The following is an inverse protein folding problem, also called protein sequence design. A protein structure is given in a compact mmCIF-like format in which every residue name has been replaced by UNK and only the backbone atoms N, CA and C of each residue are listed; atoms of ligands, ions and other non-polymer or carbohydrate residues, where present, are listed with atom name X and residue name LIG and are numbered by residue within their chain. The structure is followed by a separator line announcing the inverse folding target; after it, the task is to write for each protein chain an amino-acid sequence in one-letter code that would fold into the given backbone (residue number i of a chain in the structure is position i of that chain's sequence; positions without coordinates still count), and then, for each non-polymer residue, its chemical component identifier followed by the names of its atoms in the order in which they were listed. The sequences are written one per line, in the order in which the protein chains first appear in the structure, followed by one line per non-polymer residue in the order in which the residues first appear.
data_IF_671474505949
#
_entry.id   IF_671474505949
#
_cell.length_a   1.000
_cell.length_b   1.000
_cell.length_c   1.000
_cell.angle_alpha   90.00
_cell.angle_beta   90.00
_cell.angle_gamma   90.00
#
_symmetry.space_group_name_H-M   'P 1'
#
loop_
_entity.id
_entity.type
_entity.pdbx_description
1 polymer ?
#
# COMPACT_ATOMS: atom_id res chain seq x y z
N UNK A 1 18.25 -13.05 2.10
CA UNK A 1 17.67 -13.08 2.85
C UNK A 1 18.25 -12.30 4.30
N UNK A 2 18.74 -10.91 4.00
CA UNK A 2 19.53 -10.47 5.58
C UNK A 2 18.85 -9.04 5.77
N UNK A 3 17.87 -8.66 5.09
CA UNK A 3 17.40 -7.60 5.01
C UNK A 3 15.60 -7.45 6.15
N UNK A 4 15.14 -8.20 5.90
CA UNK A 4 14.11 -8.49 6.99
C UNK A 4 13.89 -7.73 8.34
N UNK A 5 14.86 -7.57 9.35
CA UNK A 5 15.25 -7.55 10.61
C UNK A 5 15.32 -6.13 10.90
N UNK A 6 15.97 -5.65 9.81
CA UNK A 6 16.21 -3.94 9.91
C UNK A 6 14.91 -2.78 9.72
N UNK A 7 14.39 -3.49 8.57
CA UNK A 7 12.75 -2.71 8.78
C UNK A 7 12.16 -3.19 9.82
N UNK A 8 11.93 -3.70 10.35
CA UNK A 8 10.95 -4.25 11.93
C UNK A 8 11.73 -3.39 13.13
N UNK A 9 13.13 -3.61 13.12
CA UNK A 9 13.81 -3.03 13.78
C UNK A 9 14.12 -1.17 13.70
N UNK A 10 13.67 -0.50 12.79
CA UNK A 10 12.94 0.97 12.87
C UNK A 10 11.50 0.98 13.21
N UNK A 11 10.90 0.33 12.80
CA UNK A 11 9.45 0.43 13.59
C UNK A 11 9.45 0.45 15.46
N UNK A 12 10.59 -0.30 15.90
CA UNK A 12 10.45 -0.76 17.48
C UNK A 12 10.95 0.57 17.87
N UNK A 13 12.10 1.12 17.13
CA UNK A 13 13.12 2.32 18.30
C UNK A 13 11.80 3.58 18.05
N UNK A 14 10.92 3.39 17.41
CA UNK A 14 9.91 4.85 17.87
C UNK A 14 9.64 4.79 18.93
N UNK A 15 9.32 3.51 19.77
CA UNK A 15 8.52 3.73 21.00
C UNK A 15 9.19 3.64 22.66
N UNK A 16 10.43 4.26 22.30
CA UNK A 16 10.91 4.94 23.70
C UNK A 16 11.48 6.05 23.71
N UNK A 17 10.78 6.70 23.46
CA UNK A 17 10.65 8.30 23.60
C UNK A 17 10.44 8.62 25.32
N UNK A 18 11.25 9.08 26.03
CA UNK A 18 11.14 8.94 28.13
C UNK A 18 10.78 9.99 28.25
N UNK A 19 9.82 10.13 28.80
CA UNK A 19 9.17 11.18 29.41
C UNK A 19 9.92 12.10 30.28
N UNK A 20 10.68 13.03 30.08
CA UNK A 20 11.33 14.53 30.58
C UNK A 20 10.50 14.84 31.28
N UNK A 21 10.30 15.23 32.69
CA UNK A 21 9.90 15.87 33.99
C UNK A 21 9.49 16.99 33.07
N UNK A 22 8.21 18.07 32.67
CA UNK A 22 8.35 19.16 33.32
C UNK A 22 9.06 20.79 32.58
N UNK A 23 8.42 20.90 31.72
CA UNK A 23 8.04 22.72 31.70
C UNK A 23 7.48 23.12 31.16
N UNK A 24 6.79 24.16 31.97
CA UNK A 24 5.00 24.81 30.87
C UNK A 24 4.35 24.10 29.81
N UNK A 25 4.06 23.56 29.31
CA UNK A 25 3.84 22.72 27.81
C UNK A 25 2.59 23.66 27.52
N UNK A 26 2.70 25.45 26.94
CA UNK A 26 2.32 26.56 26.23
C UNK A 26 1.74 25.38 25.24
N UNK A 27 0.68 24.93 25.48
CA UNK A 27 -0.62 24.39 24.71
C UNK A 27 -0.43 25.13 23.34
N UNK A 28 0.31 25.13 22.36
CA UNK A 28 0.38 25.43 21.43
C UNK A 28 -0.41 24.57 20.00
N UNK A 29 -1.91 24.47 20.45
CA UNK A 29 -2.40 23.95 19.40
C UNK A 29 -2.51 23.91 18.19
N UNK A 30 -0.87 24.13 17.64
CA UNK A 30 -1.06 24.14 15.65
C UNK A 30 -1.96 23.20 15.36
N UNK A 31 -3.14 24.39 15.01
CA UNK A 31 -4.24 23.30 13.91
C UNK A 31 -4.01 21.60 13.46
N UNK A 32 -4.54 20.81 13.84
CA UNK A 32 -4.56 19.44 13.06
C UNK A 32 -4.49 19.68 12.00
N UNK A 33 -3.57 19.12 10.78
CA UNK A 33 -4.05 19.54 9.41
C UNK A 33 -5.76 18.49 9.05
N UNK A 34 -6.51 19.33 8.85
CA UNK A 34 -7.80 19.15 8.12
C UNK A 34 -7.27 18.22 6.71
N UNK A 35 -7.67 16.95 7.41
CA UNK A 35 -7.93 16.45 6.02
C UNK A 35 -9.54 16.35 5.54
N UNK A 36 -10.51 16.36 5.64
CA UNK A 36 -11.90 16.08 5.97
C UNK A 36 -12.46 17.22 4.80
N UNK A 37 -13.14 16.32 3.69
CA UNK A 37 -13.42 16.97 2.60
C UNK A 37 -12.36 17.77 1.60
N UNK A 38 -11.55 16.97 1.91
CA UNK A 38 -10.01 16.98 0.88
C UNK A 38 -10.14 15.39 -0.28
N UNK A 39 -9.50 15.99 -1.50
CA UNK A 39 -8.89 14.83 -2.27
C UNK A 39 -7.64 14.53 -1.82
N UNK A 40 -7.10 13.94 -2.00
CA UNK A 40 -5.92 13.06 -1.51
C UNK A 40 -5.55 12.44 -3.32
N UNK A 41 -3.87 12.57 -3.49
CA UNK A 41 -4.09 11.93 -4.95
C UNK A 41 -2.42 11.43 -4.28
N UNK A 42 -2.62 9.90 -4.76
CA UNK A 42 -1.06 9.09 -4.14
C UNK A 42 -0.52 8.54 -5.33
N UNK A 43 0.70 8.34 -5.59
CA UNK A 43 1.53 8.03 -6.80
C UNK A 43 2.72 7.52 -5.99
N UNK A 44 2.55 6.07 -6.68
CA UNK A 44 3.28 4.78 -5.86
C UNK A 44 3.99 3.57 -7.10
N UNK A 45 5.17 3.72 -6.39
CA UNK A 45 6.21 2.57 -6.54
C UNK A 45 5.70 1.28 -5.59
N UNK A 46 5.76 0.40 -6.62
CA UNK A 46 5.36 -1.04 -5.64
C UNK A 46 6.28 -1.93 -5.92
N UNK A 47 6.44 -2.84 -4.86
CA UNK A 47 6.95 -3.91 -5.40
C UNK A 47 6.67 -5.58 -4.78
N UNK A 48 6.47 -5.97 -5.10
CA UNK A 48 6.40 -7.89 -4.57
C UNK A 48 7.03 -8.04 -3.09
N UNK A 49 6.87 -8.88 -1.99
CA UNK A 49 7.90 -9.30 -0.88
C UNK A 49 7.29 -10.76 -0.76
N UNK A 50 7.96 -11.57 0.13
CA UNK A 50 7.35 -12.74 0.36
C UNK A 50 7.11 -13.68 -1.08
N UNK A 51 7.17 -13.28 -2.11
CA UNK A 51 6.77 -14.22 -3.83
C UNK A 51 8.21 -15.09 -3.95
N UNK A 52 8.82 -15.82 -4.11
CA UNK A 52 10.06 -16.60 -3.87
C UNK A 52 10.06 -16.85 -5.57
N UNK A 53 8.94 -17.11 -6.20
CA UNK A 53 9.04 -17.54 -7.56
C UNK A 53 8.68 -16.53 -8.83
N UNK A 54 7.45 -15.60 -8.12
CA UNK A 54 7.74 -14.27 -8.93
C UNK A 54 7.98 -13.13 -8.27
N UNK A 55 9.32 -12.13 -9.05
CA UNK A 55 9.31 -10.80 -8.82
C UNK A 55 8.37 -9.64 -9.30
N UNK A 56 7.83 -8.84 -8.71
CA UNK A 56 6.50 -7.99 -9.32
C UNK A 56 6.97 -6.67 -9.25
N UNK A 57 6.92 -5.87 -9.78
CA UNK A 57 7.38 -4.73 -9.50
C UNK A 57 6.62 -3.23 -10.40
N UNK A 58 6.52 -2.19 -9.81
CA UNK A 58 5.90 -1.14 -10.68
C UNK A 58 5.27 0.11 -9.63
N UNK A 59 3.99 0.28 -10.17
CA UNK A 59 3.08 1.66 -9.49
C UNK A 59 1.72 1.58 -10.04
N UNK A 60 1.22 2.75 -9.38
CA UNK A 60 -0.38 3.41 -9.43
C UNK A 60 -0.48 4.66 -8.94
N UNK A 61 -1.47 4.71 -9.16
CA UNK A 61 -2.42 6.04 -8.73
C UNK A 61 -3.33 5.76 -7.98
N UNK A 62 -3.82 6.29 -6.47
CA UNK A 62 -4.48 6.46 -6.37
C UNK A 62 -5.20 7.60 -5.58
N UNK A 63 -6.18 7.67 -5.99
CA UNK A 63 -7.19 9.01 -5.49
C UNK A 63 -8.50 8.56 -4.26
N UNK A 64 -8.60 9.78 -3.47
CA UNK A 64 -8.89 9.14 -2.08
C UNK A 64 -9.90 10.79 -1.83
N UNK A 65 -10.73 10.92 -1.76
CA UNK A 65 -11.61 11.64 -0.77
C UNK A 65 -12.07 11.45 0.80
N UNK A 66 -11.56 12.11 1.03
CA UNK A 66 -11.30 12.02 2.77
C UNK A 66 -13.31 12.46 3.21
N UNK A 67 -13.97 11.61 4.03
CA UNK A 67 -15.52 12.06 4.19
C UNK A 67 -15.79 12.86 5.60
N UNK A 68 -14.23 12.47 6.62
CA UNK A 68 -14.16 12.81 7.27
C UNK A 68 -12.72 12.99 7.94
N UNK A 69 -12.11 12.83 9.44
CA UNK A 69 -10.66 13.21 10.04
C UNK A 69 -10.86 11.76 10.10
N UNK A 70 -9.65 10.85 9.21
CA UNK A 70 -9.41 9.58 9.86
C UNK A 70 -10.63 8.64 9.16
N UNK A 71 -11.48 8.95 7.67
CA UNK A 71 -12.03 7.84 7.21
C UNK A 71 -12.08 8.41 5.36
N UNK A 72 -11.83 7.46 4.58
CA UNK A 72 -11.70 8.26 3.31
C UNK A 72 -12.10 6.74 2.30
N UNK A 73 -12.71 7.29 1.18
CA UNK A 73 -13.36 6.78 0.20
C UNK A 73 -13.05 6.77 -1.16
N UNK A 74 -12.14 6.04 -2.30
CA UNK A 74 -11.50 6.25 -3.53
C UNK A 74 -11.21 5.03 -4.01
N UNK A 75 -10.83 5.63 -5.73
CA UNK A 75 -10.05 4.44 -6.36
C UNK A 75 -8.32 4.26 -6.55
N UNK A 76 -8.48 3.04 -6.95
CA UNK A 76 -6.83 2.52 -7.32
C UNK A 76 -6.92 2.44 -8.44
N UNK A 77 -5.81 2.25 -9.00
CA UNK A 77 -5.55 1.90 -10.43
C UNK A 77 -3.73 1.98 -10.36
N UNK A 78 -3.76 0.55 -10.75
CA UNK A 78 -1.89 -0.08 -10.62
C UNK A 78 -1.62 -0.82 -11.92
N UNK A 79 -0.64 -1.34 -11.37
CA UNK A 79 -0.04 -2.06 -12.66
C UNK A 79 1.08 -2.34 -12.44
N UNK A 80 1.67 -4.14 -12.73
CA UNK A 80 2.84 -4.43 -12.16
C UNK A 80 3.29 -5.04 -13.09
N UNK A 81 4.09 -5.10 -13.51
CA UNK A 81 5.36 -5.93 -14.55
C UNK A 81 5.86 -7.54 -13.62
N UNK A 82 5.90 -8.56 -14.00
CA UNK A 82 6.73 -9.58 -13.77
C UNK A 82 7.39 -10.30 -14.18
N UNK A 83 8.91 -10.69 -13.12
CA UNK A 83 9.96 -11.01 -14.13
C UNK A 83 9.92 -12.52 -13.15
N UNK A 84 10.64 -13.15 -13.95
CA UNK A 84 11.09 -14.66 -13.06
C UNK A 84 12.14 -14.74 -12.37
N UNK A 85 11.67 -15.39 -11.37
CA UNK A 85 13.70 -15.29 -10.46
C UNK A 85 13.93 -16.64 -10.49
N UNK A 86 15.50 -16.72 -10.25
CA UNK A 86 16.15 -17.86 -10.06
C UNK A 86 15.85 -19.00 -10.07
N UNK A 87 15.04 -19.48 -8.95
CA UNK A 87 14.14 -19.94 -7.99
C UNK A 87 13.23 -20.72 -9.09
N UNK A 88 12.40 -19.98 -9.14
CA UNK A 88 11.53 -20.43 -10.60
C UNK A 88 12.26 -21.62 -11.94
N UNK A 89 13.61 -20.66 -12.27
CA UNK A 89 14.15 -21.30 -13.81
C UNK A 89 14.47 -22.56 -12.77
N UNK A 90 15.06 -22.64 -11.78
CA UNK A 90 15.54 -24.03 -10.86
C UNK A 90 14.34 -25.27 -10.73
N UNK A 91 13.96 -24.61 -10.36
CA UNK A 91 12.50 -25.83 -10.19
C UNK A 91 11.70 -26.50 -11.13
N UNK A 92 11.74 -24.97 -12.73
CA UNK A 92 11.30 -25.91 -13.46
C UNK A 92 12.16 -26.70 -14.11
N UNK A 93 13.43 -26.78 -14.13
CA UNK A 93 14.49 -27.74 -14.48
C UNK A 93 14.67 -28.89 -14.22
N UNK A 94 15.30 -28.73 -12.85
CA UNK A 94 15.68 -29.81 -12.05
C UNK A 94 14.34 -30.45 -11.41
N UNK A 95 12.96 -30.12 -11.02
CA UNK A 95 12.12 -30.31 -9.89
C UNK A 95 10.90 -30.84 -10.99
N UNK A 96 11.28 -30.23 -12.61
CA UNK A 96 9.97 -30.66 -13.51
C UNK A 96 8.57 -30.09 -13.04
N UNK A 97 8.85 -29.31 -11.74
CA UNK A 97 7.65 -28.01 -10.93
C UNK A 97 6.79 -27.31 -11.77
N UNK A 98 5.24 -27.85 -12.28
CA UNK A 98 4.00 -27.41 -12.76
C UNK A 98 4.09 -26.01 -12.02
N UNK A 99 4.69 -24.64 -12.14
CA UNK A 99 4.25 -23.84 -11.51
C UNK A 99 3.18 -22.59 -12.31
N UNK A 100 2.10 -21.84 -12.11
CA UNK A 100 1.74 -21.46 -12.61
C UNK A 100 2.49 -20.13 -12.74
N UNK A 101 2.59 -19.36 -13.96
CA UNK A 101 2.72 -17.95 -13.74
C UNK A 101 1.41 -17.40 -14.24
N UNK A 102 1.03 -16.65 -13.42
CA UNK A 102 0.47 -15.61 -14.10
C UNK A 102 0.71 -14.05 -13.54
N UNK A 103 0.65 -13.67 -14.73
CA UNK A 103 1.45 -12.24 -14.72
C UNK A 103 -0.11 -11.01 -14.62
N UNK A 104 0.11 -10.15 -13.65
CA UNK A 104 -0.65 -8.99 -13.63
C UNK A 104 -0.35 -7.86 -14.52
N UNK A 105 -1.14 -7.54 -15.05
CA UNK A 105 -1.00 -6.26 -15.90
C UNK A 105 -1.50 -5.29 -15.04
N UNK A 106 -2.68 -4.92 -15.00
CA UNK A 106 -3.66 -4.20 -14.12
C UNK A 106 -4.42 -4.03 -13.19
N UNK A 107 -4.70 -3.09 -12.66
CA UNK A 107 -5.54 -3.01 -11.46
C UNK A 107 -6.35 -1.80 -11.36
N UNK A 108 -7.45 -2.46 -10.62
CA UNK A 108 -8.28 -1.22 -10.68
C UNK A 108 -9.52 -1.81 -9.44
N UNK A 109 -9.44 -0.75 -7.90
CA UNK A 109 -10.09 -1.24 -7.21
C UNK A 109 -11.03 -0.09 -6.25
N UNK A 110 -12.35 -0.26 -5.78
CA UNK A 110 -12.63 0.93 -4.94
C UNK A 110 -11.81 0.49 -3.15
N UNK A 111 -11.60 1.45 -2.72
CA UNK A 111 -11.31 1.65 -1.99
C UNK A 111 -11.84 2.20 -0.77
N UNK A 112 -11.45 1.56 0.68
CA UNK A 112 -12.07 2.55 1.83
C UNK A 112 -10.73 2.32 2.49
N UNK A 113 -10.52 3.55 3.38
CA UNK A 113 -9.10 3.69 4.51
C UNK A 113 -9.91 3.95 5.64
N UNK A 114 -9.32 3.98 7.00
CA UNK A 114 -9.70 4.36 8.25
C UNK A 114 -8.27 4.33 8.71
N UNK A 115 -8.04 5.53 9.29
CA UNK A 115 -7.12 6.07 10.21
C UNK A 115 -7.21 6.36 11.43
N UNK A 116 -6.63 5.06 12.71
CA UNK A 116 -7.20 5.14 14.03
C UNK A 116 -5.89 5.78 14.60
N UNK A 117 -4.81 5.93 13.97
CA UNK A 117 -3.68 6.59 14.78
C UNK A 117 -2.82 7.75 13.94
N UNK A 118 -3.50 8.81 14.61
CA UNK A 118 -2.49 10.12 14.57
C UNK A 118 -1.55 10.55 15.50
N UNK A 119 -0.59 10.98 15.29
CA UNK A 119 0.22 11.52 15.99
C UNK A 119 1.58 12.55 15.38
N UNK A 120 1.94 13.23 16.33
CA UNK A 120 3.45 13.95 15.88
C UNK A 120 4.59 13.89 16.32
N UNK A 121 5.93 13.84 15.81
CA UNK A 121 7.03 13.46 16.28
C UNK A 121 8.16 14.71 15.89
N UNK A 122 8.53 14.97 17.28
CA UNK A 122 9.90 16.12 17.46
C UNK A 122 10.59 15.56 16.80
N UNK A 123 11.49 16.20 15.62
CA UNK A 123 12.93 15.77 14.93
C UNK A 123 13.92 16.84 15.62
N UNK A 124 14.98 16.36 15.77
CA UNK A 124 16.36 17.31 16.07
C UNK A 124 16.01 19.04 15.26
N UNK A 125 16.08 19.75 16.04
CA UNK A 125 16.03 21.24 15.53
C UNK A 125 14.50 21.53 15.81
N UNK A 126 13.34 21.65 16.49
CA UNK A 126 12.20 21.62 16.65
C UNK A 126 11.34 21.81 15.67
N UNK A 127 11.63 20.93 14.81
CA UNK A 127 10.59 20.45 13.64
C UNK A 127 9.87 19.09 13.87
N UNK A 128 8.59 19.71 13.97
CA UNK A 128 7.32 18.86 14.27
C UNK A 128 6.44 18.23 12.74
N UNK A 129 7.04 17.03 12.67
CA UNK A 129 6.76 16.27 11.83
C UNK A 129 4.81 15.03 12.45
N UNK A 130 3.72 15.50 11.53
CA UNK A 130 2.66 14.76 11.76
C UNK A 130 2.69 13.43 10.92
N UNK A 131 2.51 12.55 11.39
CA UNK A 131 1.85 11.14 11.13
C UNK A 131 1.00 10.49 11.06
N UNK A 132 0.21 9.80 10.53
CA UNK A 132 -0.96 8.67 10.55
C UNK A 132 -0.82 7.36 10.27
N UNK A 133 -1.55 6.85 10.83
CA UNK A 133 -1.11 5.26 10.24
C UNK A 133 -3.23 4.94 9.72
N UNK A 134 -2.95 4.07 9.24
CA UNK A 134 -4.13 4.36 8.71
C UNK A 134 -3.80 2.34 7.78
N UNK A 135 -5.43 1.73 7.95
CA UNK A 135 -5.73 0.88 7.13
C UNK A 135 -7.18 0.96 6.41
N UNK A 136 -6.41 -0.02 5.30
CA UNK A 136 -7.55 -0.14 4.14
C UNK A 136 -7.55 -0.93 3.55
N UNK A 137 -8.95 -1.31 2.71
CA UNK A 137 -9.60 -2.56 2.19
C UNK A 137 -10.58 -1.90 0.52
N UNK A 138 -10.19 -2.94 0.09
CA UNK A 138 -11.17 -2.38 -0.95
C UNK A 138 -11.23 -3.64 -2.09
N UNK A 139 -12.12 -3.43 -3.17
CA UNK A 139 -12.46 -4.47 -3.76
C UNK A 139 -12.62 -4.35 -5.60
N UNK A 140 -12.10 -4.72 -6.46
CA UNK A 140 -11.98 -4.32 -7.79
C UNK A 140 -11.60 -5.66 -8.55
N UNK A 141 -11.29 -5.53 -9.50
CA UNK A 141 -10.79 -6.32 -10.55
C UNK A 141 -9.14 -5.95 -11.20
N UNK A 142 -8.53 -7.41 -11.30
CA UNK A 142 -7.49 -7.56 -11.78
C UNK A 142 -6.89 -8.02 -13.33
N UNK A 143 -6.45 -7.22 -14.23
CA UNK A 143 -6.08 -8.10 -15.27
C UNK A 143 -5.20 -8.43 -15.74
N UNK A 144 -5.39 -10.13 -15.62
CA UNK A 144 -4.51 -11.11 -15.77
C UNK A 144 -3.47 -12.20 -17.13
N UNK A 145 -2.61 -12.27 -17.03
CA UNK A 145 -2.82 -12.95 -18.24
C UNK A 145 -1.75 -14.32 -17.93
N UNK A 146 -2.54 -15.44 -18.23
CA UNK A 146 -2.01 -16.87 -17.91
C UNK A 146 -1.56 -17.64 -19.25
N UNK A 147 -1.16 -18.85 -19.03
CA UNK A 147 -1.36 -19.69 -20.22
C UNK A 147 -2.49 -19.94 -20.58
N UNK A 148 -3.26 -20.09 -19.93
CA UNK A 148 -5.43 -19.89 -19.99
C UNK A 148 -5.75 -18.66 -21.14
N UNK A 149 -4.83 -17.54 -21.57
CA UNK A 149 -5.24 -16.69 -21.87
C UNK A 149 -5.48 -15.72 -20.80
N UNK A 150 -5.54 -14.32 -21.37
CA UNK A 150 -6.15 -13.12 -20.76
C UNK A 150 -7.15 -13.08 -19.98
N UNK A 151 -7.55 -12.08 -18.90
CA UNK A 151 -8.99 -11.97 -18.11
C UNK A 151 -9.21 -10.69 -17.23
N UNK A 152 -10.35 -10.41 -17.07
CA UNK A 152 -10.06 -9.63 -15.73
C UNK A 152 -10.84 -10.65 -14.75
N UNK A 153 -10.00 -10.55 -13.37
CA UNK A 153 -10.69 -11.40 -12.46
C UNK A 153 -10.91 -10.60 -10.99
N UNK A 154 -11.66 -10.98 -10.46
CA UNK A 154 -12.57 -10.59 -8.94
C UNK A 154 -11.22 -10.20 -7.87
N UNK A 155 -11.00 -8.99 -7.64
CA UNK A 155 -9.70 -9.14 -6.47
C UNK A 155 -10.19 -8.18 -5.06
N UNK A 156 -9.86 -8.82 -4.30
CA UNK A 156 -9.25 -8.41 -2.88
C UNK A 156 -7.97 -7.44 -2.61
N UNK A 157 -8.39 -6.46 -1.89
CA UNK A 157 -6.88 -5.66 -1.61
C UNK A 157 -7.60 -5.12 0.05
N UNK A 158 -6.25 -5.48 0.73
CA UNK A 158 -6.10 -4.59 1.86
C UNK A 158 -4.99 -4.38 2.37
N UNK A 159 -4.66 -3.63 3.19
CA UNK A 159 -3.14 -3.05 3.63
C UNK A 159 -3.11 -2.43 5.14
N UNK A 160 -1.92 -2.18 5.65
CA UNK A 160 -1.53 -0.93 6.52
C UNK A 160 -0.85 -0.13 6.08
N UNK A 161 -0.61 1.05 6.67
CA UNK A 161 0.06 1.92 5.90
C UNK A 161 0.27 3.57 6.89
N UNK A 162 1.51 4.30 6.08
CA UNK A 162 1.89 5.21 7.14
C UNK A 162 2.01 6.77 6.34
N UNK A 163 1.53 7.62 6.70
CA UNK A 163 1.84 9.10 5.98
C UNK A 163 2.30 9.97 7.25
N UNK A 164 3.77 10.34 6.93
CA UNK A 164 4.44 11.85 7.16
C UNK A 164 4.16 12.64 6.23
N UNK A 165 3.35 13.85 6.78
CA UNK A 165 3.12 15.30 6.03
C UNK A 165 4.31 15.52 6.22
N UNK A 166 4.94 16.16 5.00
CA UNK A 166 6.08 17.09 4.98
C UNK A 166 5.42 18.72 4.61
N UNK A 167 3.98 18.84 5.00
CA UNK A 167 3.54 19.85 4.91
C UNK A 167 1.55 20.00 4.97
N UNK A 168 1.45 21.16 5.03
CA UNK A 168 -0.30 21.34 4.46
C UNK A 168 -0.79 20.02 2.84
N UNK A 169 -0.07 20.10 2.26
CA UNK A 169 -0.86 19.70 1.10
C UNK A 169 0.29 18.53 0.50
N UNK A 170 1.51 17.89 1.17
CA UNK A 170 2.19 17.32 0.64
C UNK A 170 2.94 15.81 1.66
N UNK A 171 2.91 14.67 1.44
CA UNK A 171 3.13 13.80 2.23
C UNK A 171 3.65 12.73 1.82
N UNK A 172 4.63 12.19 2.47
CA UNK A 172 5.11 10.78 1.90
C UNK A 172 4.39 9.52 2.77
N UNK A 173 3.70 8.82 1.64
CA UNK A 173 3.19 7.48 1.81
C UNK A 173 3.83 6.45 1.88
N UNK A 174 3.50 5.18 3.09
CA UNK A 174 4.38 4.25 2.43
C UNK A 174 3.23 3.04 2.95
N UNK A 175 2.97 2.20 2.50
CA UNK A 175 2.25 0.84 2.66
C UNK A 175 2.46 -0.23 2.53
N UNK A 176 2.09 -1.35 3.13
CA UNK A 176 2.18 -2.58 3.27
C UNK A 176 0.94 -3.09 3.06
N UNK A 177 0.63 -4.26 1.70
CA UNK A 177 -0.87 -4.94 1.45
C UNK A 177 -0.58 -6.13 1.15
N UNK A 178 -1.90 -6.37 0.62
CA UNK A 178 -1.96 -8.03 -0.15
C UNK A 178 -2.76 -7.81 -1.04
N UNK A 179 -2.90 -8.47 -2.00
CA UNK A 179 -4.13 -8.61 -3.03
C UNK A 179 -4.55 -10.55 -3.03
N UNK A 180 -5.50 -10.37 -3.04
CA UNK A 180 -6.07 -11.84 -3.56
C UNK A 180 -6.75 -11.74 -4.63
N UNK A 181 -6.73 -12.85 -5.77
CA UNK A 181 -7.91 -12.76 -6.94
C UNK A 181 -7.82 -14.50 -7.45
N UNK A 182 -9.03 -14.54 -7.83
CA UNK A 182 -9.34 -15.70 -8.47
C UNK A 182 -8.51 -15.96 -9.62
N UNK A 183 -7.93 -16.76 -9.99
CA UNK A 183 -7.17 -16.93 -11.07
C UNK A 183 -8.08 -18.80 -12.16
N UNK A 184 -8.12 -18.77 -13.16
CA UNK A 184 -8.16 -19.62 -14.21
C UNK A 184 -6.86 -19.89 -14.57
N UNK A 185 -6.97 -21.34 -14.03
CA UNK A 185 -5.83 -22.23 -14.36
C UNK A 185 -6.02 -23.68 -15.28
N UNK A 186 -5.80 -24.33 -16.32
CA UNK A 186 -5.49 -25.25 -16.96
C UNK A 186 -4.78 -26.49 -15.90
N UNK A 187 -5.49 -27.15 -15.33
CA UNK A 187 -4.51 -28.51 -15.03
C UNK A 187 -5.44 -29.62 -15.81
N UNK A 188 -4.59 -30.62 -16.59
CA UNK A 188 -5.09 -31.14 -17.32
C UNK A 188 -5.96 -31.60 -18.39
N UNK A 189 -6.00 -30.10 -19.02
CA UNK A 189 -6.94 -29.73 -20.09
C UNK A 189 -8.40 -29.40 -19.40
N UNK A 190 -8.21 -29.44 -18.26
CA UNK A 190 -9.71 -28.99 -17.35
C UNK A 190 -9.36 -27.47 -16.44
N UNK A 191 -10.48 -26.51 -16.86
CA UNK A 191 -10.25 -25.09 -16.49
C UNK A 191 -10.18 -25.26 -14.46
N UNK A 192 -9.24 -25.15 -13.86
CA UNK A 192 -9.73 -24.91 -12.60
C UNK A 192 -9.33 -23.43 -11.97
N UNK A 193 -9.78 -22.95 -11.13
CA UNK A 193 -9.60 -21.76 -10.20
C UNK A 193 -9.30 -21.64 -9.01
N UNK A 194 -8.34 -21.24 -8.95
CA UNK A 194 -7.64 -21.08 -8.14
C UNK A 194 -7.52 -19.60 -7.09
N UNK A 195 -7.33 -19.99 -5.88
CA UNK A 195 -6.89 -18.60 -5.61
C UNK A 195 -5.20 -17.91 -5.30
N UNK A 196 -5.30 -16.94 -6.25
CA UNK A 196 -3.65 -16.49 -5.93
C UNK A 196 -3.88 -15.30 -4.82
N UNK A 197 -3.00 -15.20 -4.47
CA UNK A 197 -2.03 -13.95 -3.51
C UNK A 197 -0.85 -13.76 -3.55
N UNK A 198 -0.31 -12.34 -3.25
CA UNK A 198 0.75 -12.07 -2.98
C UNK A 198 1.02 -10.32 -1.90
N UNK A 199 1.73 -10.38 -1.32
CA UNK A 199 1.88 -8.90 -0.86
C UNK A 199 3.20 -7.69 -1.38
N UNK A 200 2.79 -6.84 -1.37
CA UNK A 200 3.49 -5.37 -1.68
C UNK A 200 3.72 -4.70 -0.41
N UNK A 201 4.55 -4.05 -0.89
CA UNK A 201 5.38 -2.79 -0.48
C UNK A 201 5.28 -1.74 -1.27
N UNK A 202 4.54 -0.50 -0.94
CA UNK A 202 4.46 0.41 -1.64
C UNK A 202 4.82 1.90 -1.13
N UNK A 203 5.88 2.62 -1.88
CA UNK A 203 6.18 3.77 -1.59
C UNK A 203 6.19 5.11 -2.21
N UNK A 204 5.61 6.22 -2.10
CA UNK A 204 5.02 7.08 -2.73
C UNK A 204 5.11 8.55 -1.97
N UNK A 205 4.11 9.71 -2.94
CA UNK A 205 3.96 10.62 -2.28
C UNK A 205 2.35 11.17 -2.87
N UNK A 206 2.12 11.80 -1.60
CA UNK A 206 0.04 12.25 -1.82
C UNK A 206 0.48 13.44 -1.77
N UNK A 207 -0.68 13.67 -2.72
CA UNK A 207 -1.44 15.22 -2.91
C UNK A 207 -2.45 15.57 -2.23
N UNK A 208 -2.26 16.26 -1.38
CA UNK A 208 -3.43 16.59 -0.87
C UNK A 208 -4.71 18.02 -1.27
N UNK A 209 -5.50 18.02 -2.47
CA UNK A 209 -6.14 19.25 -3.07
C UNK A 209 -6.71 19.66 -2.06
N UNK A 210 -6.77 21.33 -2.15
CA UNK A 210 -7.84 21.95 -1.18
C UNK A 210 -9.01 21.46 -1.60
N UNK A 211 -9.94 21.43 0.05
CA UNK A 211 -10.98 21.42 -0.09
C UNK A 211 -11.89 22.25 -0.52
N UNK A 212 -12.95 22.15 -1.34
CA UNK A 212 -14.24 22.58 -2.24
C UNK A 212 -14.67 22.96 -1.27
N UNK A 213 -14.34 24.62 -1.59
CA UNK A 213 -14.94 25.28 -0.18
C UNK A 213 -16.17 25.84 -0.82
N UNK A 214 -16.94 24.71 0.31
CA UNK A 214 -18.27 25.20 0.71
C UNK A 214 -18.53 25.37 1.94
N UNK A 215 -18.12 26.27 2.82
CA UNK A 215 -18.78 26.78 4.12
C UNK A 215 -18.02 27.77 4.52
N UNK A 216 -18.12 29.35 4.21
CA UNK A 216 -18.39 30.18 4.58
C UNK A 216 -19.05 30.48 5.98
#
# INVERSE_FOLDING_TARGET
MRLLPLFLAACLLATSARAGESDEISAVQKRPLRQAKRVELWAYGAISIADPYLQRWGGGLRGMYHLREGLSVGLDAGGLGTSATQELVIAKRELHARIIESHQRASLAGMASIAPIYGKVALPGDALVHFETFLDAGLGGVLTETEAGRGVRPMLTGGIGQRLFLGENLALTARVGGEVYAEHVLVDGQRQTHAMGFWTVQLGLSWYLPGIRGDR
#
